data_IF_699360967650
#
_entry.id   IF_699360967650
#
_cell.length_a   1.000
_cell.length_b   1.000
_cell.length_c   1.000
_cell.angle_alpha   90.00
_cell.angle_beta   90.00
_cell.angle_gamma   90.00
#
_symmetry.space_group_name_H-M   'P 1'
#
loop_
_entity.id
_entity.type
_entity.pdbx_description
1 polymer ?
#
# COMPACT_ATOMS: atom_id res chain seq x y z
N UNK A 1 -9.65 4.73 6.49
CA UNK A 1 -8.63 5.16 5.22
C UNK A 1 -8.36 6.89 5.18
N UNK A 2 -8.92 7.21 4.83
CA UNK A 2 -8.64 8.91 4.76
C UNK A 2 -7.79 9.17 5.64
N UNK A 3 -7.71 9.19 6.75
CA UNK A 3 -6.96 9.65 8.23
C UNK A 3 -5.70 8.91 7.70
N UNK A 4 -5.57 7.96 7.89
CA UNK A 4 -4.55 6.86 7.46
C UNK A 4 -3.37 7.72 6.27
N UNK A 5 -4.10 7.94 5.25
CA UNK A 5 -3.38 8.37 3.85
C UNK A 5 -3.13 9.88 4.57
N UNK A 6 -3.77 10.59 4.88
CA UNK A 6 -3.17 12.07 5.54
C UNK A 6 -1.76 12.05 6.38
N UNK A 7 -2.33 11.27 7.23
CA UNK A 7 -1.06 10.91 8.35
C UNK A 7 0.17 10.48 7.50
N UNK A 8 -0.02 9.14 6.80
CA UNK A 8 1.33 9.08 5.87
C UNK A 8 1.71 9.82 4.65
N UNK A 9 0.72 11.04 4.31
CA UNK A 9 1.24 11.53 3.35
C UNK A 9 2.06 12.48 4.11
N UNK A 10 1.66 13.14 5.34
CA UNK A 10 2.95 13.74 6.57
C UNK A 10 4.03 13.57 6.39
N UNK A 11 3.90 12.25 6.83
CA UNK A 11 4.96 11.20 7.34
C UNK A 11 6.16 10.92 6.29
N UNK A 12 5.89 11.31 4.40
CA UNK A 12 6.63 11.11 3.54
C UNK A 12 6.54 9.93 2.57
N UNK A 13 5.09 9.13 3.61
CA UNK A 13 5.68 7.48 2.48
C UNK A 13 4.10 7.61 1.54
N UNK A 14 3.74 8.72 1.64
CA UNK A 14 2.97 8.43 0.11
C UNK A 14 2.90 9.86 -0.27
N UNK A 15 3.00 9.85 -1.96
CA UNK A 15 2.86 11.20 -2.80
C UNK A 15 2.72 10.70 -4.13
N UNK A 16 2.23 11.65 -4.90
CA UNK A 16 2.02 11.46 -6.76
C UNK A 16 2.76 11.11 -7.44
N UNK A 17 2.60 9.96 -8.24
CA UNK A 17 3.46 9.40 -9.04
C UNK A 17 2.97 8.63 -10.83
N UNK A 18 3.86 7.82 -11.80
CA UNK A 18 3.23 7.10 -12.11
C UNK A 18 3.48 5.59 -11.82
N UNK A 19 3.08 4.46 -12.20
CA UNK A 19 3.61 3.42 -12.26
C UNK A 19 3.56 2.92 -13.82
N UNK A 20 4.83 1.55 -13.71
CA UNK A 20 4.66 1.34 -15.45
C UNK A 20 3.33 0.58 -15.50
N UNK A 21 3.05 0.38 -16.71
CA UNK A 21 2.31 -0.70 -17.22
C UNK A 21 1.16 -1.91 -16.81
N UNK A 22 1.13 -2.79 -16.16
CA UNK A 22 0.74 -4.22 -15.45
C UNK A 22 1.48 -4.84 -16.70
N UNK A 23 2.20 -5.62 -16.18
CA UNK A 23 2.78 -6.68 -17.05
C UNK A 23 1.96 -7.95 -17.77
N UNK A 24 2.26 -7.73 -18.91
CA UNK A 24 1.01 -8.65 -19.69
C UNK A 24 0.06 -7.77 -20.46
N UNK A 25 -1.05 -8.53 -20.56
CA UNK A 25 -2.38 -8.06 -21.11
C UNK A 25 -3.17 -6.40 -20.55
N UNK A 26 -2.58 -5.40 -21.39
CA UNK A 26 -3.51 -4.28 -20.78
C UNK A 26 -4.73 -4.38 -20.46
N UNK A 27 -5.49 -4.08 -19.39
CA UNK A 27 -6.68 -4.36 -18.52
C UNK A 27 -7.27 -2.73 -20.04
N UNK A 28 -8.40 -2.95 -20.13
CA UNK A 28 -9.34 -1.83 -21.01
C UNK A 28 -8.97 -0.22 -20.54
N UNK A 29 -9.32 -0.66 -19.34
CA UNK A 29 -9.32 0.64 -17.98
C UNK A 29 -8.14 1.29 -17.74
N UNK A 30 -6.69 0.16 -18.48
CA UNK A 30 -5.75 1.09 -18.19
C UNK A 30 -5.20 2.40 -18.70
N UNK A 31 -4.67 3.10 -18.02
CA UNK A 31 -4.28 4.98 -17.89
C UNK A 31 -3.02 5.11 -17.65
N UNK A 32 -2.08 5.57 -18.92
CA UNK A 32 -1.07 6.49 -18.08
C UNK A 32 -0.96 7.52 -17.14
N UNK A 33 -1.46 7.66 -15.96
CA UNK A 33 -1.39 8.58 -15.31
C UNK A 33 -1.24 9.08 -14.17
N UNK A 34 -1.07 10.03 -13.37
CA UNK A 34 -0.52 10.13 -11.98
C UNK A 34 -1.43 9.51 -11.17
N UNK A 35 -1.27 8.97 -10.12
CA UNK A 35 -1.63 8.26 -9.14
C UNK A 35 -0.95 8.34 -7.48
N UNK A 36 -2.05 8.41 -6.47
CA UNK A 36 -1.86 8.51 -5.09
C UNK A 36 -1.16 6.79 -5.01
N UNK A 37 0.61 7.01 -4.38
CA UNK A 37 1.17 5.34 -4.71
C UNK A 37 1.44 5.89 -3.11
N UNK A 38 1.81 4.66 -2.87
CA UNK A 38 2.46 4.47 -1.27
C UNK A 38 3.96 4.15 -1.89
N UNK A 39 4.48 4.77 -0.90
CA UNK A 39 6.43 4.60 -1.08
C UNK A 39 6.93 3.29 -0.35
N UNK A 40 6.34 1.91 -0.85
CA UNK A 40 6.49 0.87 -0.94
C UNK A 40 7.87 0.34 -0.89
N UNK A 41 8.69 0.85 -1.93
CA UNK A 41 10.21 0.32 -2.26
C UNK A 41 10.88 0.84 -1.46
N UNK A 42 10.85 2.14 -1.05
CA UNK A 42 11.56 2.82 0.11
C UNK A 42 11.74 1.55 1.51
N UNK A 43 10.86 0.87 1.53
CA UNK A 43 10.48 0.14 2.66
C UNK A 43 10.55 -1.08 2.31
N UNK A 44 11.09 -1.84 1.25
CA UNK A 44 11.23 -3.34 1.36
C UNK A 44 10.40 -3.74 0.20
N UNK A 45 9.69 -3.36 -0.27
CA UNK A 45 8.59 -4.03 -1.10
C UNK A 45 9.43 -4.13 -2.38
N UNK A 46 8.69 -5.02 -4.11
CA UNK A 46 9.00 -4.69 -5.35
C UNK A 46 8.41 -3.57 -5.93
N UNK A 47 7.50 -3.05 -5.44
CA UNK A 47 6.97 -1.67 -6.22
C UNK A 47 5.93 -0.87 -5.46
N UNK A 48 5.99 0.15 -5.82
CA UNK A 48 5.11 1.36 -5.05
C UNK A 48 3.86 0.91 -5.46
N UNK A 49 2.64 1.30 -4.44
CA UNK A 49 1.39 0.43 -4.53
C UNK A 49 0.48 1.87 -4.53
N UNK A 50 -0.69 1.55 -5.66
CA UNK A 50 -1.70 2.11 -5.91
C UNK A 50 -2.41 2.14 -4.56
N UNK A 51 -2.86 3.07 -4.30
CA UNK A 51 -4.08 4.01 -2.88
C UNK A 51 -5.39 4.32 -3.31
N UNK A 52 -5.40 4.41 -4.84
CA UNK A 52 -6.77 5.22 -5.72
C UNK A 52 -6.80 5.18 -6.46
N UNK A 53 -8.11 4.02 -7.44
CA UNK A 53 -8.02 3.67 -8.77
C UNK A 53 -8.37 4.77 -9.39
N UNK A 54 -8.82 4.67 -10.69
CA UNK A 54 -8.97 5.63 -11.64
C UNK A 54 -10.47 6.41 -11.47
N UNK A 55 -11.53 5.68 -10.67
CA UNK A 55 -12.70 6.23 -10.56
C UNK A 55 -12.98 6.43 -9.09
N UNK A 56 -11.71 7.50 -8.61
CA UNK A 56 -11.40 7.86 -6.93
C UNK A 56 -12.13 6.85 -6.09
N UNK A 57 -12.16 5.62 -6.22
CA UNK A 57 -12.28 4.45 -5.02
C UNK A 57 -11.02 4.46 -4.45
N UNK A 58 -11.09 3.17 -3.17
CA UNK A 58 -9.74 3.08 -2.96
C UNK A 58 -9.36 1.67 -3.35
N UNK A 59 -8.11 1.41 -3.45
CA UNK A 59 -8.04 -0.21 -3.33
C UNK A 59 -7.98 -0.61 -2.11
N UNK A 60 -7.82 -2.52 -2.41
CA UNK A 60 -7.72 -2.75 -1.49
C UNK A 60 -6.61 -2.81 -0.35
N UNK A 61 -5.07 -2.59 -0.90
CA UNK A 61 -4.41 -2.53 -0.61
C UNK A 61 -4.26 -0.95 0.34
N UNK A 62 -4.90 0.31 0.42
CA UNK A 62 -5.51 1.36 0.77
C UNK A 62 -6.55 0.77 2.02
N UNK A 63 -7.06 -0.61 2.13
CA UNK A 63 -7.92 -1.14 3.21
C UNK A 63 -6.71 -1.59 3.95
N UNK A 64 -6.09 -2.45 3.59
CA UNK A 64 -4.74 -2.90 4.58
C UNK A 64 -3.72 -1.43 5.45
N UNK A 65 -3.71 -0.63 4.36
CA UNK A 65 -2.62 0.34 5.00
C UNK A 65 -3.33 0.94 6.04
N UNK A 66 -4.53 1.33 5.95
CA UNK A 66 -5.40 1.86 6.49
C UNK A 66 -5.95 1.21 8.37
N UNK A 67 -5.87 -0.42 7.93
CA UNK A 67 -6.25 -1.35 8.82
C UNK A 67 -5.17 -2.06 9.88
N UNK A 68 -3.58 -2.18 9.46
CA UNK A 68 -2.67 -2.14 9.67
C UNK A 68 -2.38 -0.79 10.34
N UNK A 69 -2.49 0.31 10.15
CA UNK A 69 -1.87 1.58 11.19
C UNK A 69 -3.25 1.79 12.11
N UNK A 70 -4.41 1.33 12.52
CA UNK A 70 -5.36 1.32 12.86
C UNK A 70 -5.01 0.26 14.02
N UNK A 71 -4.41 -0.80 13.95
CA UNK A 71 -3.73 -1.82 15.03
C UNK A 71 -2.39 -1.15 15.68
N UNK A 72 -1.55 -0.72 15.01
CA UNK A 72 -0.65 -0.23 15.65
C UNK A 72 -1.26 1.09 16.27
N UNK A 73 -2.13 2.17 15.93
CA UNK A 73 -2.49 3.18 16.94
C UNK A 73 -2.71 2.51 18.30
N UNK A 74 -3.68 1.50 18.27
CA UNK A 74 -4.30 0.52 19.28
C UNK A 74 -2.98 0.30 20.09
N UNK A 75 -1.90 -0.33 19.89
CA UNK A 75 -1.13 -0.41 20.54
C UNK A 75 -0.87 -1.71 20.43
N UNK A 76 -1.14 -2.90 19.49
CA UNK A 76 -0.61 -4.28 19.06
C UNK A 76 0.63 -3.84 18.59
N UNK A 77 1.39 -4.99 19.36
CA UNK A 77 2.63 -5.19 18.76
C UNK A 77 3.53 -6.53 18.02
N UNK A 78 1.95 -7.40 18.37
CA UNK A 78 2.53 -8.37 17.06
C UNK A 78 1.41 -8.55 16.46
N UNK A 79 1.45 -8.66 15.39
CA UNK A 79 0.75 -8.42 14.09
C UNK A 79 0.50 -9.95 13.63
N UNK A 80 -0.28 -11.01 13.91
CA UNK A 80 -0.27 -12.10 12.88
C UNK A 80 -1.10 -12.38 11.61
N UNK A 81 -0.54 -12.45 10.62
CA UNK A 81 -1.38 -12.57 9.00
C UNK A 81 -1.47 -13.99 8.83
N UNK A 82 -2.78 -14.54 8.50
CA UNK A 82 -2.97 -16.15 8.01
C UNK A 82 -2.98 -15.82 6.55
N UNK A 83 -2.22 -16.24 5.57
CA UNK A 83 -2.26 -16.37 4.16
C UNK A 83 -2.22 -17.61 3.53
N UNK A 84 -3.06 -17.44 2.37
CA UNK A 84 -2.92 -18.73 1.32
C UNK A 84 -1.35 -19.29 0.82
N UNK A 85 -1.36 -20.27 0.61
CA UNK A 85 0.30 -20.38 -0.02
C UNK A 85 -0.07 -19.47 -1.00
N UNK A 86 -0.69 -19.18 -2.11
CA UNK A 86 -0.59 -18.29 -2.94
C UNK A 86 -0.56 -17.19 -3.27
N UNK A 87 -0.36 -16.63 -1.79
CA UNK A 87 -0.41 -15.19 -1.32
C UNK A 87 1.51 -14.50 -1.18
N UNK A 88 2.14 -15.24 -1.71
CA UNK A 88 3.58 -15.38 -1.34
C UNK A 88 4.28 -14.05 -1.32
N UNK A 89 3.92 -13.59 -2.42
CA UNK A 89 4.14 -11.89 -2.73
C UNK A 89 3.42 -10.77 -1.69
N UNK A 90 2.70 -11.37 -0.99
CA UNK A 90 1.68 -10.26 -0.55
C UNK A 90 2.40 -10.32 0.80
N UNK A 91 3.43 -11.14 0.99
CA UNK A 91 4.52 -10.99 2.08
C UNK A 91 5.08 -10.33 2.61
N UNK A 92 6.14 -9.33 1.51
CA UNK A 92 7.19 -8.56 1.44
C UNK A 92 6.25 -7.16 1.48
N UNK A 93 5.44 -7.12 0.86
CA UNK A 93 4.04 -5.98 0.60
C UNK A 93 3.88 -5.61 2.26
N UNK A 94 3.09 -7.01 3.00
CA UNK A 94 2.64 -6.62 4.66
C UNK A 94 4.09 -5.91 5.37
N UNK A 95 5.02 -6.88 5.16
CA UNK A 95 6.51 -6.51 5.99
C UNK A 95 6.88 -5.09 5.82
N UNK A 96 6.65 -4.72 4.61
CA UNK A 96 7.06 -3.20 4.36
C UNK A 96 6.32 -2.45 4.10
N UNK A 97 4.66 -2.49 4.78
CA UNK A 97 3.81 -1.27 5.00
C UNK A 97 4.07 -1.49 7.09
N UNK A 98 4.26 -2.37 7.78
CA UNK A 98 4.38 -2.11 9.03
C UNK A 98 5.47 -1.52 9.19
N UNK A 99 7.11 -2.24 8.65
CA UNK A 99 8.08 -1.04 8.46
C UNK A 99 8.11 0.56 8.76
N UNK A 100 7.13 0.64 7.67
CA UNK A 100 6.79 2.36 7.38
C UNK A 100 5.85 2.75 8.70
N UNK A 101 4.84 2.04 8.79
CA UNK A 101 3.96 2.19 10.05
C UNK A 101 4.58 2.38 11.27
N UNK A 102 5.12 1.65 11.76
CA UNK A 102 5.54 0.84 13.12
C UNK A 102 7.11 1.16 13.34
N UNK A 103 7.67 1.49 12.57
CA UNK A 103 9.06 1.78 12.70
C UNK A 103 9.57 0.50 12.06
N UNK A 104 11.02 0.94 12.61
CA UNK A 104 12.20 -0.71 12.39
C UNK A 104 12.01 -1.66 13.90
#
# INVERSE_FOLDING_TARGET
>A
IRSAINDLTLKGHIYKGKLPPPKGEKPDDWEDREQTLFRSTAVGDDMDRALVKSDGSFTYFAADVAYLKDKVDRGFVDLIYVLGADHGGYVKRLEALARAIAGD
#
